data_IF_632150466809
#
_entry.id   IF_632150466809
#
_cell.length_a   1.000
_cell.length_b   1.000
_cell.length_c   1.000
_cell.angle_alpha   90.00
_cell.angle_beta   90.00
_cell.angle_gamma   90.00
#
_symmetry.space_group_name_H-M   'P 1'
#
loop_
_entity.id
_entity.type
_entity.pdbx_description
1 polymer ?
#
# COMPACT_ATOMS: atom_id res chain seq x y z
N UNK A 1 -12.07 -41.61 34.49
CA UNK A 1 -11.73 -40.31 34.14
C UNK A 1 -11.44 -40.03 32.81
N UNK A 2 -11.99 -38.58 32.74
CA UNK A 2 -11.45 -38.07 31.45
C UNK A 2 -10.66 -36.93 31.87
N UNK A 3 -9.56 -37.46 31.30
CA UNK A 3 -8.08 -36.66 30.77
C UNK A 3 -8.35 -35.22 30.24
N UNK A 4 -7.95 -34.61 31.50
CA UNK A 4 -7.86 -33.28 30.94
C UNK A 4 -7.12 -32.57 29.99
N UNK A 5 -7.72 -32.27 28.98
CA UNK A 5 -7.16 -31.72 27.78
C UNK A 5 -6.75 -30.82 28.37
N UNK A 6 -5.15 -30.39 28.55
CA UNK A 6 -4.21 -29.02 28.65
C UNK A 6 -4.59 -28.47 27.77
N UNK A 7 -5.48 -27.52 28.01
CA UNK A 7 -5.47 -26.86 26.59
C UNK A 7 -4.39 -25.86 26.07
N UNK A 8 -3.68 -26.60 24.87
CA UNK A 8 -2.00 -26.30 25.13
C UNK A 8 -2.51 -24.37 24.33
N UNK A 9 -1.31 -23.48 25.36
CA UNK A 9 -1.38 -22.22 24.92
C UNK A 9 -1.46 -21.72 23.67
N UNK A 10 -2.33 -21.13 23.01
CA UNK A 10 -2.41 -20.48 21.49
C UNK A 10 -0.67 -20.46 21.14
N UNK A 11 -0.17 -20.25 20.07
CA UNK A 11 0.69 -20.07 19.70
C UNK A 11 1.36 -18.90 19.28
N UNK A 12 1.93 -17.70 19.59
CA UNK A 12 2.00 -16.76 18.94
C UNK A 12 2.29 -16.86 17.52
N UNK A 13 2.24 -15.99 16.26
CA UNK A 13 2.41 -16.18 14.77
C UNK A 13 4.03 -15.67 14.51
N UNK A 14 4.65 -16.66 14.04
CA UNK A 14 5.88 -16.60 13.91
C UNK A 14 5.95 -15.99 12.39
N UNK A 15 7.25 -14.93 12.14
CA UNK A 15 7.36 -13.96 11.36
C UNK A 15 7.86 -15.20 10.04
N UNK A 16 8.90 -15.62 10.79
CA UNK A 16 9.72 -16.52 9.36
C UNK A 16 8.88 -17.30 8.67
N UNK A 17 7.70 -18.21 9.57
CA UNK A 17 6.61 -19.36 9.34
C UNK A 17 5.77 -18.31 8.33
N UNK A 18 5.45 -17.50 8.32
CA UNK A 18 4.43 -16.43 7.79
C UNK A 18 5.47 -15.94 6.65
N UNK A 19 6.81 -15.52 6.04
CA UNK A 19 7.34 -14.97 5.13
C UNK A 19 7.39 -16.36 4.47
N UNK A 20 7.87 -17.44 4.69
CA UNK A 20 8.24 -18.76 4.23
C UNK A 20 7.26 -19.15 3.26
N UNK A 21 5.82 -19.24 4.26
CA UNK A 21 4.17 -19.55 3.72
C UNK A 21 4.03 -18.97 2.48
N UNK A 22 4.05 -17.66 2.58
CA UNK A 22 3.69 -16.95 1.58
C UNK A 22 4.52 -16.80 0.18
N UNK A 23 5.82 -16.96 0.37
CA UNK A 23 6.48 -16.77 -1.01
C UNK A 23 6.16 -18.55 -1.56
N UNK A 24 6.30 -20.26 -0.60
CA UNK A 24 5.89 -21.07 -0.94
C UNK A 24 4.61 -21.48 -1.56
N UNK A 25 3.65 -20.64 -1.24
CA UNK A 25 2.00 -19.88 -1.90
C UNK A 25 2.02 -19.89 -3.12
N UNK A 26 2.80 -19.01 -3.04
CA UNK A 26 3.04 -18.13 -4.64
C UNK A 26 3.81 -18.77 -5.59
N UNK A 27 4.94 -19.63 -5.05
CA UNK A 27 5.88 -20.21 -6.07
C UNK A 27 4.85 -21.78 -6.65
N UNK A 28 3.98 -22.38 -5.43
CA UNK A 28 3.47 -23.45 -5.81
C UNK A 28 2.17 -22.87 -7.17
N UNK A 29 1.62 -21.56 -7.10
CA UNK A 29 0.82 -21.05 -8.27
C UNK A 29 1.49 -20.08 -9.01
N UNK A 30 1.89 -20.15 -9.71
CA UNK A 30 2.54 -19.45 -11.34
C UNK A 30 1.75 -18.42 -11.67
N UNK A 31 0.68 -18.77 -12.09
CA UNK A 31 -1.26 -17.95 -12.24
C UNK A 31 -1.01 -16.40 -11.51
N UNK A 32 -0.31 -16.33 -10.05
CA UNK A 32 -0.54 -15.34 -9.39
C UNK A 32 0.68 -14.38 -9.98
N UNK A 33 1.60 -15.07 -10.07
CA UNK A 33 3.17 -14.54 -10.55
C UNK A 33 2.78 -13.73 -11.90
N UNK A 34 2.30 -14.52 -13.19
CA UNK A 34 1.84 -14.39 -14.42
C UNK A 34 1.01 -12.95 -14.16
N UNK A 35 -0.11 -13.10 -13.89
CA UNK A 35 -0.89 -11.89 -13.46
C UNK A 35 -0.43 -10.67 -12.82
N UNK A 36 0.92 -10.54 -12.12
CA UNK A 36 1.67 -9.36 -11.46
C UNK A 36 2.30 -8.61 -12.57
N UNK A 37 2.92 -10.17 -13.42
CA UNK A 37 3.91 -9.87 -14.70
C UNK A 37 3.05 -9.36 -15.44
N UNK A 38 1.83 -9.69 -15.90
CA UNK A 38 1.07 -9.47 -17.16
C UNK A 38 0.91 -7.69 -16.72
N UNK A 39 0.71 -7.10 -15.55
CA UNK A 39 0.00 -5.40 -15.54
C UNK A 39 1.27 -4.49 -15.61
N UNK A 40 2.64 -5.54 -14.97
CA UNK A 40 4.28 -4.97 -15.17
C UNK A 40 4.41 -4.41 -16.47
N UNK A 41 4.13 -5.73 -17.21
CA UNK A 41 4.73 -5.87 -18.93
C UNK A 41 3.51 -4.72 -19.79
N UNK A 42 2.06 -4.80 -19.04
CA UNK A 42 1.59 -3.68 -19.86
C UNK A 42 1.72 -2.15 -19.23
N UNK A 43 2.23 -1.68 -18.14
CA UNK A 43 2.24 -0.83 -17.80
C UNK A 43 3.77 -0.13 -18.51
N UNK A 44 4.95 -1.30 -18.39
CA UNK A 44 6.16 -0.67 -19.31
C UNK A 44 5.74 -0.66 -20.81
N UNK A 45 5.39 -1.38 -21.09
CA UNK A 45 4.79 -1.16 -23.13
C UNK A 45 3.77 -0.12 -22.75
N UNK A 46 3.16 0.86 -21.96
CA UNK A 46 2.41 1.63 -21.86
C UNK A 46 3.04 3.07 -22.35
N UNK A 47 1.96 3.78 -23.08
CA UNK A 47 2.14 5.18 -23.07
C UNK A 47 2.73 5.97 -21.82
N UNK A 48 3.82 6.53 -22.15
CA UNK A 48 4.17 7.57 -20.98
C UNK A 48 3.53 8.48 -21.32
N UNK A 49 2.82 9.09 -20.04
CA UNK A 49 2.36 10.46 -20.46
C UNK A 49 3.13 11.48 -19.51
N UNK A 50 3.37 12.43 -20.39
CA UNK A 50 4.01 13.81 -19.75
C UNK A 50 2.74 14.71 -19.63
N UNK A 51 3.13 15.48 -18.37
CA UNK A 51 2.10 16.67 -18.22
C UNK A 51 3.17 18.05 -18.10
N UNK A 52 4.25 18.10 -18.99
CA UNK A 52 5.03 19.12 -18.92
C UNK A 52 4.49 20.64 -19.46
N UNK A 53 3.07 20.53 -20.62
CA UNK A 53 2.60 21.72 -20.81
C UNK A 53 1.85 22.22 -19.91
N UNK A 54 1.35 21.42 -18.87
CA UNK A 54 0.48 21.66 -17.58
C UNK A 54 1.03 22.49 -16.91
N UNK A 55 2.22 21.63 -16.47
CA UNK A 55 3.62 22.40 -15.51
C UNK A 55 4.25 23.47 -15.91
N UNK A 56 4.26 23.53 -17.16
CA UNK A 56 4.71 25.07 -17.80
C UNK A 56 3.63 26.16 -18.00
N UNK A 57 2.41 25.83 -18.24
CA UNK A 57 1.27 26.76 -17.86
C UNK A 57 1.23 27.34 -16.75
N UNK A 58 1.48 26.05 -15.50
CA UNK A 58 1.15 27.14 -14.04
C UNK A 58 2.70 27.72 -13.89
N UNK A 59 3.10 27.10 -14.20
CA UNK A 59 4.41 28.24 -13.87
C UNK A 59 4.76 29.46 -14.41
N UNK A 60 4.41 29.34 -16.11
CA UNK A 60 4.37 30.86 -16.31
C UNK A 60 3.39 31.89 -15.47
N UNK A 61 1.97 31.25 -15.35
CA UNK A 61 1.47 32.04 -14.60
C UNK A 61 1.91 32.45 -13.12
N UNK A 62 2.39 31.13 -12.39
CA UNK A 62 2.85 31.78 -11.13
C UNK A 62 4.12 32.72 -11.34
N UNK A 63 4.73 33.00 -12.50
CA UNK A 63 6.25 33.85 -12.85
C UNK A 63 5.28 35.55 -13.21
N UNK A 64 3.99 35.34 -13.71
CA UNK A 64 3.41 36.35 -13.93
C UNK A 64 2.73 37.30 -12.49
N UNK A 65 2.72 36.14 -11.13
CA UNK A 65 2.31 37.31 -9.87
C UNK A 65 3.63 37.91 -9.42
N UNK A 66 3.18 39.54 -9.43
CA UNK A 66 4.35 40.26 -8.28
C UNK A 66 5.37 39.78 -7.29
N UNK A 67 4.80 38.78 -6.42
CA UNK A 67 5.36 38.17 -5.44
C UNK A 67 6.19 37.47 -5.90
N UNK A 68 6.41 36.64 -7.10
CA UNK A 68 7.41 35.60 -7.47
C UNK A 68 8.24 36.10 -8.15
N UNK A 69 8.41 37.77 -8.30
CA UNK A 69 9.70 38.12 -9.28
C UNK A 69 11.13 38.49 -8.31
N UNK A 70 10.83 37.77 -7.55
CA UNK A 70 11.98 38.26 -6.35
C UNK A 70 13.03 37.53 -7.09
N UNK A 71 14.58 38.00 -6.76
CA UNK A 71 15.74 37.64 -7.37
C UNK A 71 16.31 36.63 -6.56
N UNK A 72 15.98 35.74 -5.97
CA UNK A 72 16.41 34.68 -5.33
C UNK A 72 15.70 33.39 -5.75
N UNK A 73 13.96 33.78 -6.27
CA UNK A 73 12.80 32.62 -6.85
C UNK A 73 13.72 32.81 -8.24
N UNK A 74 13.77 34.24 -8.92
CA UNK A 74 14.07 33.64 -10.13
C UNK A 74 15.25 32.89 -11.05
N UNK A 75 16.15 32.97 -10.24
CA UNK A 75 17.30 32.19 -10.10
C UNK A 75 17.10 30.55 -9.66
N UNK A 76 16.39 30.49 -8.66
CA UNK A 76 15.77 29.09 -8.27
C UNK A 76 15.46 28.23 -9.79
N UNK A 77 14.40 28.85 -10.41
CA UNK A 77 13.16 29.02 -11.35
C UNK A 77 13.80 28.49 -12.83
N UNK A 78 15.21 29.27 -12.77
CA UNK A 78 16.04 29.25 -14.83
C UNK A 78 16.83 27.70 -14.21
N UNK A 79 17.34 27.37 -13.28
CA UNK A 79 17.62 26.46 -13.23
C UNK A 79 16.99 25.14 -13.12
N UNK A 80 15.99 25.02 -12.81
CA UNK A 80 14.95 23.98 -12.75
C UNK A 80 14.47 23.67 -14.37
N UNK A 81 14.24 24.87 -14.67
CA UNK A 81 14.10 24.63 -16.51
C UNK A 81 14.60 23.84 -17.22
N UNK A 82 15.85 23.85 -16.99
CA UNK A 82 17.22 23.02 -17.77
C UNK A 82 16.69 21.48 -17.91
N UNK A 83 16.01 21.01 -16.71
CA UNK A 83 15.68 19.79 -16.45
C UNK A 83 15.00 18.57 -17.06
N UNK A 84 14.42 18.96 -17.60
CA UNK A 84 12.53 19.03 -18.53
C UNK A 84 12.37 18.30 -19.42
N UNK A 85 13.38 18.70 -20.54
CA UNK A 85 12.99 18.38 -22.04
C UNK A 85 13.21 16.93 -22.62
N UNK A 86 12.01 16.74 -22.38
CA UNK A 86 11.69 14.86 -22.44
C UNK A 86 10.66 14.64 -23.26
N UNK A 87 10.65 14.55 -24.61
CA UNK A 87 9.35 14.79 -25.29
C UNK A 87 8.88 13.27 -25.21
N UNK A 88 7.42 13.28 -24.99
CA UNK A 88 6.59 12.19 -24.67
C UNK A 88 5.04 13.00 -24.80
N UNK A 89 3.93 11.81 -25.06
CA UNK A 89 2.98 12.20 -25.46
C UNK A 89 2.57 13.35 -24.04
N UNK A 90 1.82 14.69 -24.82
CA UNK A 90 1.59 15.49 -23.90
C UNK A 90 -0.02 15.83 -23.61
N UNK A 91 -0.49 15.40 -22.65
CA UNK A 91 -1.27 15.77 -21.89
C UNK A 91 -1.89 17.89 -22.36
N UNK A 92 -2.52 18.02 -23.21
CA UNK A 92 -2.49 19.57 -23.34
C UNK A 92 -4.16 20.32 -22.30
N UNK A 93 -4.95 19.10 -21.69
CA UNK A 93 -6.00 20.23 -20.68
C UNK A 93 -6.01 19.65 -19.59
N UNK A 94 -6.23 20.24 -18.56
CA UNK A 94 -6.06 19.96 -16.90
C UNK A 94 -7.43 18.80 -16.92
N UNK A 95 -8.72 18.89 -17.35
CA UNK A 95 -9.77 18.09 -18.16
C UNK A 95 -9.60 17.09 -18.52
N UNK A 96 -8.68 16.58 -19.34
CA UNK A 96 -7.90 15.14 -19.74
C UNK A 96 -6.94 14.49 -18.62
N UNK A 97 -6.24 15.56 -17.87
CA UNK A 97 -5.76 15.00 -17.32
C UNK A 97 -6.30 14.46 -16.07
N UNK A 98 -7.23 14.91 -15.03
CA UNK A 98 -7.87 14.60 -14.12
C UNK A 98 -8.89 13.47 -14.53
N UNK A 99 -9.75 13.57 -15.76
CA UNK A 99 -10.38 12.11 -16.43
C UNK A 99 -9.46 10.97 -16.13
N UNK A 100 -8.10 10.78 -17.26
CA UNK A 100 -7.27 9.79 -17.27
C UNK A 100 -6.83 9.35 -15.61
N UNK A 101 -6.48 10.12 -14.97
CA UNK A 101 -5.76 10.01 -13.69
C UNK A 101 -7.37 9.38 -12.85
N UNK A 102 -8.36 10.02 -12.77
CA UNK A 102 -9.62 9.15 -12.09
C UNK A 102 -9.56 7.36 -12.96
N UNK A 103 -9.99 7.69 -13.99
CA UNK A 103 -10.15 6.45 -14.58
C UNK A 103 -8.58 5.62 -14.74
N UNK A 104 -7.52 5.68 -14.30
CA UNK A 104 -6.65 4.95 -14.03
C UNK A 104 -6.40 4.21 -12.69
N UNK A 105 -6.84 5.41 -11.68
CA UNK A 105 -7.33 5.07 -10.38
C UNK A 105 -8.07 3.97 -10.06
N UNK A 106 -9.23 4.50 -11.01
CA UNK A 106 -11.07 3.22 -10.58
C UNK A 106 -9.92 1.91 -11.17
N UNK A 107 -9.35 1.89 -12.24
CA UNK A 107 -8.61 0.60 -13.37
C UNK A 107 -8.04 -0.25 -12.22
N UNK A 108 -7.55 0.74 -11.58
CA UNK A 108 -5.47 0.25 -10.50
C UNK A 108 -6.61 -0.50 -9.56
N UNK A 109 -7.67 0.77 -8.63
CA UNK A 109 -8.31 -0.65 -7.68
C UNK A 109 -9.21 -1.72 -7.76
N UNK A 110 -9.62 -1.44 -9.08
CA UNK A 110 -10.89 -2.52 -9.61
C UNK A 110 -9.59 -3.94 -10.13
N UNK A 111 -8.50 -4.02 -10.64
CA UNK A 111 -7.93 -4.87 -11.09
C UNK A 111 -6.72 -5.60 -9.49
N UNK A 112 -6.50 -4.47 -8.45
CA UNK A 112 -5.97 -4.62 -7.20
C UNK A 112 -6.56 -5.40 -6.68
N UNK A 113 -8.29 -5.32 -6.49
CA UNK A 113 -9.49 -6.16 -5.81
C UNK A 113 -9.30 -7.58 -6.49
N UNK A 114 -9.59 -7.62 -7.50
CA UNK A 114 -9.44 -9.09 -8.18
C UNK A 114 -7.89 -9.81 -7.98
N UNK A 115 -6.99 -9.12 -7.91
CA UNK A 115 -5.45 -9.53 -7.11
C UNK A 115 -5.44 -10.25 -6.09
N UNK A 116 -6.53 -9.33 -5.35
CA UNK A 116 -6.24 -9.45 -3.45
C UNK A 116 -7.06 -10.61 -3.39
N UNK A 117 -8.16 -10.48 -4.02
CA UNK A 117 -9.04 -11.77 -4.16
C UNK A 117 -8.46 -12.91 -4.25
N UNK A 118 -8.00 -13.15 -5.74
CA UNK A 118 -7.06 -14.87 -6.27
C UNK A 118 -6.14 -14.94 -5.16
N UNK A 119 -5.19 -13.84 -4.37
CA UNK A 119 -3.74 -14.37 -3.37
C UNK A 119 -4.65 -14.67 -2.16
N UNK A 120 -5.51 -13.98 -1.64
CA UNK A 120 -6.78 -14.33 -0.58
C UNK A 120 -7.15 -15.99 -0.38
N UNK A 121 -7.80 -16.21 -1.72
CA UNK A 121 -7.92 -18.06 -2.38
C UNK A 121 -6.60 -18.71 -2.27
N UNK A 122 -5.81 -18.37 -2.74
CA UNK A 122 -4.76 -19.15 -2.51
C UNK A 122 -4.12 -19.42 -1.11
N UNK A 123 -4.04 -18.22 -0.02
CA UNK A 123 -3.60 -18.47 1.05
C UNK A 123 -4.46 -19.38 1.72
N UNK A 124 -6.15 -19.41 1.50
CA UNK A 124 -7.25 -19.73 2.67
C UNK A 124 -7.62 -20.94 2.18
N UNK A 125 -7.89 -20.99 0.70
CA UNK A 125 -8.39 -22.56 0.03
C UNK A 125 -7.09 -23.17 -0.56
N UNK A 126 -6.40 -23.16 -0.50
CA UNK A 126 -5.17 -23.46 -1.40
C UNK A 126 -4.90 -23.78 -2.88
N UNK A 127 -6.00 -22.96 -3.17
CA UNK A 127 -6.81 -22.94 -4.48
C UNK A 127 -7.11 -21.70 -4.99
N UNK A 128 -6.82 -21.24 -6.45
CA UNK A 128 -6.98 -20.14 -6.82
C UNK A 128 -8.20 -20.72 -8.40
N UNK A 129 -9.29 -20.37 -7.75
CA UNK A 129 -10.40 -20.66 -8.75
C UNK A 129 -10.97 -19.25 -9.35
N UNK A 130 -10.92 -18.66 -10.65
CA UNK A 130 -10.97 -17.49 -11.49
C UNK A 130 -11.96 -17.22 -11.32
N UNK A 131 -12.93 -17.96 -11.61
CA UNK A 131 -14.84 -17.91 -11.86
C UNK A 131 -15.45 -17.40 -10.64
N UNK A 132 -14.22 -17.86 -9.15
CA UNK A 132 -15.77 -17.54 -8.37
C UNK A 132 -14.94 -16.19 -7.23
N UNK A 133 -13.48 -15.91 -8.21
CA UNK A 133 -13.20 -15.01 -7.61
C UNK A 133 -14.12 -13.45 -8.78
N UNK A 134 -14.54 -13.62 -9.74
CA UNK A 134 -15.03 -12.65 -10.25
C UNK A 134 -16.48 -12.64 -10.09
N UNK A 135 -16.98 -13.26 -9.45
CA UNK A 135 -18.24 -13.49 -8.89
C UNK A 135 -18.18 -12.86 -8.09
N UNK A 136 -17.44 -13.41 -7.06
CA UNK A 136 -17.31 -12.53 -5.46
C UNK A 136 -16.40 -10.66 -5.71
N UNK A 137 -15.87 -10.59 -6.64
CA UNK A 137 -15.39 -9.46 -7.28
C UNK A 137 -16.35 -8.47 -6.65
N UNK A 138 -17.26 -8.09 -7.48
CA UNK A 138 -17.92 -6.27 -7.05
C UNK A 138 -18.48 -6.66 -5.48
N UNK A 139 -18.79 -7.41 -4.93
CA UNK A 139 -19.04 -7.50 -3.41
C UNK A 139 -17.74 -6.91 -2.70
N UNK A 140 -16.69 -7.34 -2.81
CA UNK A 140 -15.11 -6.67 -2.60
C UNK A 140 -14.86 -5.77 -3.05
N UNK A 141 -14.90 -5.02 -4.35
CA UNK A 141 -14.91 -3.71 -4.57
C UNK A 141 -15.49 -3.24 -4.17
N UNK A 142 -17.10 -2.86 -3.39
CA UNK A 142 -17.33 -2.06 -2.85
C UNK A 142 -17.03 -1.66 -1.48
N UNK A 143 -16.45 -2.92 -0.83
CA UNK A 143 -16.24 -2.79 0.45
C UNK A 143 -14.84 -2.03 0.76
N UNK A 144 -14.27 -2.25 -0.41
CA UNK A 144 -12.27 -1.44 -0.93
C UNK A 144 -12.82 -0.24 -0.97
N UNK A 145 -13.55 0.29 -1.76
CA UNK A 145 -13.84 1.21 -2.40
C UNK A 145 -14.31 2.59 -1.25
N UNK A 146 -15.45 1.79 -0.40
CA UNK A 146 -15.81 2.25 1.10
C UNK A 146 -14.15 2.73 1.92
N UNK A 147 -13.41 1.30 2.11
CA UNK A 147 -12.46 2.08 2.85
C UNK A 147 -11.57 2.74 2.54
N UNK A 148 -11.30 2.96 0.47
CA UNK A 148 -10.55 3.82 0.52
C UNK A 148 -11.07 5.60 0.32
N UNK A 149 -12.09 5.57 0.38
CA UNK A 149 -13.23 6.78 0.73
C UNK A 149 -12.83 7.35 2.54
N UNK A 150 -12.60 5.93 3.35
CA UNK A 150 -12.43 6.30 5.04
C UNK A 150 -11.18 6.92 4.58
N UNK A 151 -10.13 6.32 3.92
CA UNK A 151 -8.69 6.33 4.22
C UNK A 151 -8.33 7.63 3.65
N UNK A 152 -8.96 8.26 2.63
CA UNK A 152 -8.76 9.71 1.79
C UNK A 152 -9.52 10.54 2.84
N UNK A 153 -10.79 10.06 3.90
CA UNK A 153 -11.40 11.09 4.41
C UNK A 153 -10.22 11.17 5.48
N UNK A 154 -9.70 10.29 6.31
CA UNK A 154 -8.69 10.05 7.34
C UNK A 154 -7.56 11.06 6.76
N UNK A 155 -7.06 10.97 5.91
CA UNK A 155 -5.50 11.78 5.14
C UNK A 155 -6.06 13.14 4.75
N UNK A 156 -7.38 13.60 4.94
CA UNK A 156 -8.14 15.24 4.27
C UNK A 156 -7.63 15.60 5.98
N UNK A 157 -8.61 15.04 6.77
CA UNK A 157 -8.72 15.26 7.66
C UNK A 157 -7.37 15.10 9.14
N UNK A 158 -6.65 15.08 9.01
CA UNK A 158 -5.08 14.19 9.25
C UNK A 158 -4.23 15.98 8.59
N UNK A 159 -3.95 15.55 7.26
CA UNK A 159 -3.06 16.56 6.36
C UNK A 159 -3.53 17.82 6.12
N UNK A 160 -4.51 17.86 6.32
CA UNK A 160 -5.06 19.62 6.38
C UNK A 160 -4.72 20.66 7.41
N UNK A 161 -5.01 19.74 8.38
CA UNK A 161 -4.45 20.42 10.02
C UNK A 161 -2.81 20.68 9.54
N UNK A 162 -1.83 19.34 9.26
CA UNK A 162 -0.50 20.12 9.11
C UNK A 162 -0.24 21.05 8.08
N UNK A 163 -0.86 21.10 6.83
CA UNK A 163 -0.69 22.15 6.12
C UNK A 163 -0.89 23.59 6.40
N UNK A 164 -2.33 23.58 7.27
CA UNK A 164 -2.21 24.99 8.35
C UNK A 164 -0.80 25.40 8.63
N UNK A 165 -0.75 24.35 9.80
CA UNK A 165 0.73 24.17 10.99
C UNK A 165 1.38 25.03 9.98
N UNK A 166 1.98 24.08 8.60
CA UNK A 166 3.18 24.15 7.73
C UNK A 166 3.21 25.68 8.19
N UNK A 167 2.00 26.15 6.87
CA UNK A 167 2.21 27.56 6.32
C UNK A 167 2.21 28.79 7.30
N UNK A 168 1.89 28.75 8.55
CA UNK A 168 1.83 29.41 9.78
C UNK A 168 3.48 29.60 10.59
N UNK A 169 4.00 28.59 10.15
CA UNK A 169 5.53 28.08 10.72
C UNK A 169 6.45 28.82 9.70
N UNK A 170 5.71 29.25 8.80
CA UNK A 170 6.69 29.81 7.47
C UNK A 170 6.64 31.16 7.71
N UNK A 171 5.53 31.30 7.81
CA UNK A 171 5.16 33.02 8.24
C UNK A 171 5.72 33.89 9.59
N UNK A 172 5.63 32.87 10.64
CA UNK A 172 5.98 33.27 12.03
C UNK A 172 7.13 33.40 12.65
N UNK A 173 8.57 32.54 11.44
CA UNK A 173 9.54 32.58 11.66
C UNK A 173 10.16 31.82 12.40
N UNK A 174 9.56 31.08 13.20
CA UNK A 174 9.73 30.79 14.40
C UNK A 174 10.21 28.60 14.27
N UNK A 175 11.34 28.06 14.46
CA UNK A 175 11.61 27.18 14.24
C UNK A 175 11.27 26.09 15.08
N UNK A 176 10.49 26.04 16.07
CA UNK A 176 9.59 25.11 16.46
C UNK A 176 9.15 24.07 15.46
N UNK A 177 9.49 24.90 14.07
CA UNK A 177 8.71 23.25 13.24
C UNK A 177 9.27 22.14 13.43
N UNK A 178 10.41 21.79 13.63
CA UNK A 178 11.41 20.63 13.62
C UNK A 178 10.75 19.29 14.21
N UNK A 179 10.44 20.14 15.94
CA UNK A 179 10.25 19.29 16.64
C UNK A 179 8.71 18.97 16.67
N UNK A 180 7.72 19.60 15.81
CA UNK A 180 6.55 20.06 15.89
C UNK A 180 6.26 18.63 14.68
N UNK A 181 6.80 18.89 13.79
CA UNK A 181 6.71 18.18 12.40
C UNK A 181 7.06 16.31 13.29
N UNK A 182 8.08 16.05 13.89
CA UNK A 182 8.16 15.20 13.93
C UNK A 182 7.24 14.44 14.92
N UNK A 183 6.88 15.34 16.27
CA UNK A 183 5.64 14.65 17.01
C UNK A 183 4.34 14.29 16.03
N UNK A 184 4.13 15.46 15.18
CA UNK A 184 3.09 14.99 13.99
C UNK A 184 3.06 13.53 12.92
N UNK A 185 4.97 13.54 12.79
CA UNK A 185 4.82 12.14 11.95
C UNK A 185 4.93 11.04 12.78
N UNK A 186 5.03 11.20 14.39
CA UNK A 186 5.27 9.84 14.85
C UNK A 186 3.37 9.76 14.87
N UNK A 187 2.34 10.36 15.63
CA UNK A 187 1.45 10.70 15.26
C UNK A 187 0.72 9.95 13.89
N UNK A 188 1.14 10.40 12.99
CA UNK A 188 0.91 9.44 11.43
C UNK A 188 0.76 8.41 12.02
N UNK A 189 2.25 7.91 11.56
CA UNK A 189 2.44 6.58 11.75
C UNK A 189 1.80 5.79 12.86
N UNK A 190 1.28 6.46 13.79
CA UNK A 190 0.79 5.97 15.32
C UNK A 190 -0.82 5.88 14.63
N UNK A 191 -1.36 6.18 14.00
CA UNK A 191 -2.67 6.55 13.46
C UNK A 191 -2.48 5.35 11.88
N UNK A 192 -1.71 5.53 11.35
CA UNK A 192 -1.93 4.76 9.80
C UNK A 192 -1.74 3.26 10.03
N UNK A 193 -0.32 2.94 10.68
CA UNK A 193 0.37 1.90 10.86
C UNK A 193 -0.41 0.24 11.74
N UNK A 194 -1.52 0.64 12.67
CA UNK A 194 -2.44 0.17 12.76
C UNK A 194 -3.42 -0.41 11.95
N UNK A 195 -3.85 0.72 10.84
CA UNK A 195 -4.81 0.23 10.00
C UNK A 195 -4.67 -0.21 8.38
N UNK A 196 -3.08 -0.61 8.46
CA UNK A 196 -2.05 -1.32 7.23
C UNK A 196 -3.16 -2.57 7.04
N UNK A 197 -3.12 -3.67 7.45
CA UNK A 197 -4.20 -5.07 7.56
C UNK A 197 -5.54 -4.61 6.98
N UNK A 198 -6.28 -3.63 7.25
CA UNK A 198 -7.78 -3.36 7.08
C UNK A 198 -8.30 -4.08 5.87
N UNK A 199 -7.56 -4.19 4.73
CA UNK A 199 -7.82 -5.18 3.46
C UNK A 199 -8.18 -6.23 3.79
N UNK A 200 -6.95 -6.92 4.45
CA UNK A 200 -6.71 -8.20 5.07
C UNK A 200 -8.03 -8.73 5.44
N UNK A 201 -8.74 -8.28 6.45
CA UNK A 201 -9.78 -8.31 7.15
C UNK A 201 -10.71 -8.47 6.01
N UNK A 202 -11.19 -7.10 4.90
CA UNK A 202 -11.63 -7.62 4.13
C UNK A 202 -11.86 -9.07 3.30
N UNK A 203 -10.82 -9.32 2.72
CA UNK A 203 -10.42 -10.27 1.87
C UNK A 203 -10.74 -11.98 2.81
N UNK A 204 -10.26 -11.90 3.61
CA UNK A 204 -9.85 -13.07 4.68
C UNK A 204 -11.45 -13.45 5.44
N UNK A 205 -12.08 -12.29 6.29
CA UNK A 205 -13.29 -13.28 6.50
C UNK A 205 -14.93 -12.23 5.82
N UNK A 206 -14.80 -12.05 4.72
CA UNK A 206 -15.67 -11.23 4.39
C UNK A 206 -16.21 -10.21 4.97
N UNK A 207 -15.72 -9.31 5.68
CA UNK A 207 -16.32 -8.50 7.00
C UNK A 207 -16.80 -7.88 6.55
N UNK A 208 -17.39 -6.56 6.89
CA UNK A 208 -17.46 -5.05 6.05
C UNK A 208 -16.37 -4.47 6.65
N UNK A 209 -16.68 -3.10 5.79
CA UNK A 209 -15.01 -2.31 6.39
C UNK A 209 -15.21 -1.56 7.49
N UNK A 210 -15.87 -1.71 8.44
CA UNK A 210 -15.75 -1.03 9.72
C UNK A 210 -15.16 -2.10 10.42
N UNK A 211 -15.78 -3.61 10.62
CA UNK A 211 -15.44 -4.83 11.15
C UNK A 211 -13.55 -4.68 10.51
N UNK A 212 -13.73 -5.12 9.58
CA UNK A 212 -12.52 -4.93 8.85
C UNK A 212 -10.91 -4.17 9.45
N UNK A 213 -11.63 -2.50 9.54
CA UNK A 213 -10.81 -1.55 10.32
C UNK A 213 -10.48 -1.98 11.95
N UNK A 214 -11.81 -2.57 12.52
CA UNK A 214 -11.75 -2.76 13.81
C UNK A 214 -10.72 -3.76 14.22
N UNK A 215 -10.60 -4.97 13.01
CA UNK A 215 -10.28 -6.10 13.27
C UNK A 215 -8.89 -5.73 12.95
N UNK A 216 -8.06 -5.06 12.26
CA UNK A 216 -6.61 -4.41 12.03
C UNK A 216 -6.40 -3.57 13.20
N UNK A 217 -7.41 -2.88 13.54
CA UNK A 217 -6.75 -1.64 15.21
C UNK A 217 -6.49 -2.88 15.82
N UNK A 218 -7.42 -4.04 16.71
CA UNK A 218 -7.54 -4.43 17.47
C UNK A 218 -6.29 -6.05 17.29
N UNK A 219 -5.99 -6.14 16.14
CA UNK A 219 -5.13 -7.05 16.19
C UNK A 219 -3.25 -6.35 16.55
N UNK A 220 -3.16 -5.52 15.84
CA UNK A 220 -2.21 -4.63 15.64
C UNK A 220 -1.70 -4.10 16.95
N UNK A 221 -2.91 -3.46 18.08
CA UNK A 221 -2.68 -3.23 19.35
C UNK A 221 -2.17 -4.29 20.24
N UNK A 222 -3.07 -5.66 20.36
CA UNK A 222 -2.39 -7.09 20.67
C UNK A 222 -1.49 -7.55 20.46
N UNK A 223 -0.41 -7.37 19.39
CA UNK A 223 0.87 -7.95 18.98
C UNK A 223 1.86 -6.80 18.10
N UNK A 224 1.68 -5.54 19.31
CA UNK A 224 2.73 -4.29 18.17
C UNK A 224 4.18 -4.56 18.00
N UNK A 225 4.60 -5.30 18.73
CA UNK A 225 6.24 -5.45 18.88
C UNK A 225 6.23 -6.18 17.20
N UNK A 226 5.46 -7.57 17.35
CA UNK A 226 5.73 -8.45 16.56
C UNK A 226 5.25 -7.87 14.99
N UNK A 227 4.12 -7.39 15.30
CA UNK A 227 3.52 -6.84 13.78
C UNK A 227 4.22 -5.60 13.10
N UNK A 228 5.14 -5.00 14.10
CA UNK A 228 6.20 -3.83 13.54
C UNK A 228 7.30 -4.50 13.04
N UNK A 229 7.67 -5.54 13.71
CA UNK A 229 8.81 -6.35 12.91
C UNK A 229 8.78 -6.84 11.75
N UNK A 230 7.33 -7.57 11.17
CA UNK A 230 7.04 -8.35 10.38
C UNK A 230 6.66 -7.19 9.54
N UNK A 231 6.00 -6.02 9.52
CA UNK A 231 5.84 -5.01 8.49
C UNK A 231 7.18 -4.41 7.90
N UNK A 232 8.24 -4.28 9.28
CA UNK A 232 9.57 -4.08 8.87
C UNK A 232 10.49 -4.95 7.78
N UNK A 233 10.51 -5.71 8.33
CA UNK A 233 10.75 -7.20 7.61
C UNK A 233 10.31 -7.50 5.82
N UNK A 234 8.91 -6.94 6.35
CA UNK A 234 8.42 -6.82 4.67
C UNK A 234 9.57 -5.39 3.66
N UNK A 235 9.14 -4.55 4.31
CA UNK A 235 10.01 -3.28 3.66
C UNK A 235 11.24 -3.49 3.54
N UNK A 236 12.32 -4.26 4.21
CA UNK A 236 13.67 -4.35 3.98
C UNK A 236 13.59 -5.26 3.05
N UNK A 237 12.45 -6.57 2.57
CA UNK A 237 12.62 -7.56 1.68
C UNK A 237 12.30 -6.52 0.52
N UNK A 238 11.01 -5.89 0.33
CA UNK A 238 10.88 -5.41 -0.91
C UNK A 238 12.05 -4.21 -1.23
N UNK A 239 12.38 -3.34 -0.22
CA UNK A 239 13.26 -2.22 -0.94
C UNK A 239 14.64 -3.39 -1.16
N UNK A 240 15.55 -3.97 -0.31
CA UNK A 240 16.59 -4.51 -0.84
C UNK A 240 16.73 -5.75 -2.09
N UNK A 241 15.35 -6.37 -1.91
CA UNK A 241 15.45 -7.28 -3.14
C UNK A 241 15.12 -6.37 -4.80
N UNK A 242 14.24 -5.63 -4.78
CA UNK A 242 13.62 -4.46 -5.68
C UNK A 242 15.09 -3.94 -6.02
N UNK A 243 15.51 -3.57 -5.33
CA UNK A 243 16.71 -2.48 -5.49
C UNK A 243 17.65 -3.55 -6.61
N UNK A 244 18.17 -4.16 -6.08
CA UNK A 244 18.68 -5.59 -6.99
C UNK A 244 18.27 -5.77 -8.46
N UNK A 245 16.54 -5.79 -8.33
CA UNK A 245 16.04 -5.38 -9.84
C UNK A 245 16.49 -4.90 -10.33
N UNK A 246 16.59 -3.43 -10.51
CA UNK A 246 15.93 -2.30 -10.73
C UNK A 246 17.45 -2.15 -11.69
N UNK A 247 18.94 -2.67 -11.32
CA UNK A 247 20.16 -2.48 -12.17
C UNK A 247 20.44 -2.61 -13.15
N UNK A 248 19.60 -3.73 -13.69
CA UNK A 248 19.81 -3.64 -15.74
C UNK A 248 19.07 -2.35 -16.57
N UNK A 249 19.97 -1.90 -17.29
CA UNK A 249 20.04 -1.02 -18.19
C UNK A 249 18.32 -0.75 -19.00
N UNK A 250 17.84 0.06 -18.91
CA UNK A 250 16.58 -0.51 -19.76
C UNK A 250 16.17 -1.31 -21.01
N UNK A 251 17.18 -1.31 -22.20
CA UNK A 251 17.42 -1.76 -23.39
C UNK A 251 17.56 -3.49 -23.00
N UNK A 252 18.34 -3.88 -21.94
CA UNK A 252 19.08 -4.92 -21.96
C UNK A 252 17.85 -5.79 -21.35
N UNK A 253 17.62 -7.43 -22.17
CA UNK A 253 16.53 -8.46 -22.03
C UNK A 253 17.32 -8.65 -20.11
N UNK A 254 18.01 -7.73 -19.88
CA UNK A 254 18.01 -9.04 -17.99
C UNK A 254 16.61 -8.04 -17.51
N UNK A 255 15.83 -6.67 -17.75
CA UNK A 255 14.70 -6.35 -17.90
C UNK A 255 13.65 -6.95 -17.60
N UNK A 256 13.43 -7.74 -18.39
CA UNK A 256 12.41 -9.26 -18.31
C UNK A 256 12.58 -9.29 -17.44
N UNK A 257 13.73 -10.05 -17.11
CA UNK A 257 13.68 -10.76 -15.46
C UNK A 257 14.06 -9.95 -14.29
N UNK A 258 14.48 -8.77 -14.45
CA UNK A 258 14.00 -7.72 -13.34
C UNK A 258 12.30 -7.34 -13.12
N UNK A 259 11.41 -7.49 -13.95
CA UNK A 259 10.12 -7.47 -13.64
C UNK A 259 9.06 -8.96 -13.32
N UNK A 260 10.13 -10.45 -14.05
CA UNK A 260 9.56 -11.30 -13.08
C UNK A 260 9.84 -11.33 -11.71
N UNK A 261 11.07 -11.04 -11.22
CA UNK A 261 11.40 -10.94 -9.88
C UNK A 261 10.53 -9.86 -8.75
N UNK A 262 10.13 -8.63 -9.93
CA UNK A 262 9.79 -8.28 -8.88
C UNK A 262 8.10 -8.54 -8.55
N UNK A 263 7.35 -9.12 -9.58
CA UNK A 263 6.40 -9.86 -9.49
C UNK A 263 5.83 -10.41 -8.63
N UNK A 264 6.91 -11.52 -8.77
CA UNK A 264 7.49 -12.78 -7.58
C UNK A 264 7.40 -12.14 -5.98
N UNK A 265 8.21 -11.22 -5.99
CA UNK A 265 8.88 -10.68 -4.51
C UNK A 265 7.57 -9.84 -3.92
N UNK A 266 6.76 -9.14 -4.75
CA UNK A 266 5.69 -8.51 -4.20
C UNK A 266 4.33 -9.16 -3.83
N UNK A 267 3.95 -10.20 -5.03
CA UNK A 267 3.11 -11.30 -4.65
C UNK A 267 3.61 -11.72 -3.65
N UNK A 268 4.88 -12.34 -3.32
CA UNK A 268 5.20 -13.23 -2.42
C UNK A 268 5.14 -12.61 -0.67
N UNK A 269 5.19 -11.30 -0.57
CA UNK A 269 5.01 -10.34 0.37
C UNK A 269 3.57 -9.85 0.62
N UNK A 270 2.87 -10.23 -0.40
CA UNK A 270 1.36 -10.16 -0.24
C UNK A 270 1.12 -10.99 0.43
N UNK A 271 0.92 -12.13 -0.23
CA UNK A 271 0.84 -13.34 0.64
C UNK A 271 1.10 -13.76 1.73
N UNK A 272 2.52 -13.41 1.92
CA UNK A 272 3.06 -13.53 3.51
C UNK A 272 2.62 -12.80 4.36
N UNK A 273 1.44 -11.60 4.02
CA UNK A 273 0.99 -10.57 4.85
C UNK A 273 -0.48 -11.07 4.84
N UNK A 274 -1.09 -12.14 4.19
CA UNK A 274 -2.29 -12.76 4.48
C UNK A 274 -2.05 -13.63 5.50
N UNK A 275 -1.16 -14.76 5.27
CA UNK A 275 -0.63 -15.67 6.20
C UNK A 275 0.17 -15.29 7.34
N UNK A 276 0.40 -13.83 7.93
CA UNK A 276 0.28 -13.49 9.00
C UNK A 276 -0.67 -13.11 9.80
N UNK A 277 -1.39 -12.12 8.93
CA UNK A 277 -2.94 -11.66 9.17
C UNK A 277 -3.94 -13.16 9.88
N UNK A 278 -4.21 -13.97 8.85
CA UNK A 278 -5.19 -15.23 9.12
C UNK A 278 -4.44 -15.90 10.65
N UNK A 279 -2.88 -16.33 10.42
CA UNK A 279 -2.64 -17.33 11.84
C UNK A 279 -2.35 -15.65 13.08
N UNK A 280 -2.70 -14.46 12.90
CA UNK A 280 -2.56 -13.78 14.26
C UNK A 280 -4.10 -13.56 14.84
N UNK A 281 -5.23 -13.69 13.54
CA UNK A 281 -6.17 -13.27 14.06
C UNK A 281 -7.18 -14.99 15.10
N UNK A 282 -6.22 -15.52 13.90
CA UNK A 282 -6.37 -17.73 15.06
C UNK A 282 -6.24 -17.46 16.20
N UNK A 283 -4.84 -17.04 16.46
CA UNK A 283 -3.93 -16.79 17.58
C UNK A 283 -5.02 -15.96 18.41
N UNK A 284 -5.47 -14.64 18.22
CA UNK A 284 -6.15 -13.94 19.25
C UNK A 284 -8.05 -14.80 19.36
N UNK A 285 -8.38 -15.44 18.45
CA UNK A 285 -9.57 -16.16 18.91
C UNK A 285 -9.46 -17.07 19.79
N UNK A 286 -8.56 -18.09 19.96
CA UNK A 286 -7.91 -18.94 20.72
C UNK A 286 -7.70 -17.98 22.30
N UNK A 287 -6.83 -17.44 22.07
CA UNK A 287 -6.62 -16.50 23.83
C UNK A 287 -7.90 -16.17 24.32
N UNK A 288 -8.39 -15.54 23.37
CA UNK A 288 -10.14 -15.36 23.70
C UNK A 288 -11.16 -16.43 24.55
N UNK A 289 -10.77 -17.29 23.96
CA UNK A 289 -11.75 -18.45 23.98
C UNK A 289 -10.82 -19.25 25.43
N UNK A 290 -9.44 -19.29 25.72
CA UNK A 290 -8.86 -19.73 26.58
C UNK A 290 -9.14 -18.65 27.92
N UNK A 291 -9.64 -17.48 27.71
CA UNK A 291 -9.76 -16.92 28.83
C UNK A 291 -11.08 -17.01 29.31
N UNK A 292 -11.93 -17.14 28.54
CA UNK A 292 -13.65 -17.38 28.83
C UNK A 292 -13.89 -18.55 29.52
N UNK A 293 -13.15 -19.60 29.41
CA UNK A 293 -13.12 -20.79 29.95
C UNK A 293 -12.25 -21.36 31.16
N UNK A 294 -11.65 -20.29 31.31
CA UNK A 294 -11.06 -20.24 32.71
C UNK A 294 -11.85 -19.17 33.75
N UNK A 295 -12.86 -18.59 33.26
CA UNK A 295 -13.25 -17.54 34.05
C UNK A 295 -15.02 -18.19 34.24
N UNK A 296 -15.09 -19.49 33.68
CA UNK A 296 -16.79 -19.82 33.86
C UNK A 296 -16.48 -21.71 34.45
#
# INVERSE_FOLDING_TARGET
MKTADVQAMPVPPNLVKSLLGGFDIISNHITLIAFSVSLDLFLWLGPRLSLEQLISDIFTQALAMPEAQTPEMSSLLQNSQAMWQITIWQVTSLMETIGLWVLLVIVGFLMGTLYFTLVSQAVLQGKVDLPLAIRQWPAFARNVILLAIFWLILFLGVGLPLVCMLSFMLISGINIGQLAILIYAVLVVWVFFPLAFSPHGIFTFQSGTWAAVVQSLQMTRATLPTTGLFLLAALVLILGLNSVWRLPEETSWLTIVGVLGHGFITSGILAASFVYYRDTQRFLREKAQASENNLA
#
